data_IF_882260710216
#
_entry.id   IF_882260710216
#
_cell.length_a   1.000
_cell.length_b   1.000
_cell.length_c   1.000
_cell.angle_alpha   90.00
_cell.angle_beta   90.00
_cell.angle_gamma   90.00
#
_symmetry.space_group_name_H-M   'P 1'
#
loop_
_entity.id
_entity.type
_entity.pdbx_description
1 polymer ?
#
# COMPACT_ATOMS: atom_id res chain seq x y z
N UNK A 1 -1.69 -11.71 -7.11
CA UNK A 1 0.06 -11.59 -6.77
C UNK A 1 0.02 -11.88 -5.34
N UNK A 2 -0.24 -13.04 -4.67
CA UNK A 2 -0.48 -13.73 -3.30
C UNK A 2 1.15 -13.98 -2.61
N UNK A 3 2.13 -13.45 -3.24
CA UNK A 3 2.91 -14.02 -2.79
C UNK A 3 4.02 -12.98 -1.76
N UNK A 4 4.57 -11.77 -3.03
CA UNK A 4 5.43 -11.10 -2.32
C UNK A 4 4.89 -9.81 -1.19
N UNK A 5 3.81 -9.35 -2.14
CA UNK A 5 3.44 -8.01 -1.49
C UNK A 5 2.65 -8.04 -0.08
N UNK A 6 1.58 -9.17 0.04
CA UNK A 6 0.68 -8.89 1.28
C UNK A 6 1.80 -9.45 2.42
N UNK A 7 2.78 -10.02 2.61
CA UNK A 7 3.58 -9.86 4.08
C UNK A 7 3.79 -8.78 4.26
N UNK A 8 4.65 -8.11 3.41
CA UNK A 8 4.82 -6.40 3.85
C UNK A 8 3.78 -5.70 4.21
N UNK A 9 2.68 -5.87 3.45
CA UNK A 9 1.35 -4.90 3.84
C UNK A 9 0.85 -5.29 5.13
N UNK A 10 1.34 -6.78 5.63
CA UNK A 10 0.62 -7.40 6.61
C UNK A 10 2.03 -6.49 7.86
N UNK A 11 3.20 -6.35 7.71
CA UNK A 11 4.17 -6.12 8.80
C UNK A 11 4.22 -4.48 8.75
N UNK A 12 4.33 -3.58 7.20
CA UNK A 12 3.74 -2.11 7.91
C UNK A 12 3.53 -1.87 8.65
N UNK A 13 2.44 -1.50 9.40
CA UNK A 13 1.54 -1.39 10.84
C UNK A 13 2.69 -1.22 12.00
N UNK A 14 3.10 -2.77 11.99
CA UNK A 14 3.86 -3.43 12.87
C UNK A 14 5.14 -2.73 13.30
N UNK A 15 5.87 -2.13 12.09
CA UNK A 15 7.13 -1.41 12.05
C UNK A 15 6.94 -0.07 13.39
N UNK A 16 8.10 0.03 13.70
CA UNK A 16 8.20 1.43 14.59
C UNK A 16 8.65 2.42 13.77
N UNK A 17 9.19 2.14 12.67
CA UNK A 17 10.28 2.72 11.63
C UNK A 17 9.30 4.04 11.26
N UNK A 18 8.01 3.04 11.12
CA UNK A 18 6.92 3.91 10.11
C UNK A 18 5.74 4.76 10.79
N UNK A 19 5.71 6.04 10.55
CA UNK A 19 4.59 6.83 11.24
C UNK A 19 3.69 7.04 10.26
N UNK A 20 2.38 7.61 10.88
CA UNK A 20 1.16 8.22 9.85
C UNK A 20 2.13 9.32 8.85
N UNK A 21 3.08 9.68 8.75
CA UNK A 21 3.45 10.95 7.91
C UNK A 21 4.12 10.28 6.92
N UNK A 22 4.59 8.70 7.30
CA UNK A 22 5.02 8.04 6.41
C UNK A 22 4.72 7.84 5.35
N UNK A 23 5.19 7.99 3.78
CA UNK A 23 4.09 8.06 2.23
C UNK A 23 4.84 6.71 2.15
N UNK A 24 4.36 5.60 1.45
CA UNK A 24 4.91 4.75 0.94
C UNK A 24 3.83 4.33 -0.55
N UNK A 25 5.17 4.25 -1.69
CA UNK A 25 4.84 4.44 -3.23
C UNK A 25 4.90 2.78 -3.63
N UNK A 26 4.46 2.36 -4.39
CA UNK A 26 4.36 1.15 -4.74
C UNK A 26 3.96 1.07 -6.41
N UNK A 27 5.19 0.93 -6.83
CA UNK A 27 4.80 0.37 -8.40
C UNK A 27 3.97 -1.37 -8.64
N UNK A 28 2.98 -1.22 -9.38
CA UNK A 28 2.83 -2.89 -9.41
C UNK A 28 1.63 -3.02 -10.78
N UNK A 29 1.42 -4.01 -10.88
CA UNK A 29 0.56 -4.32 -12.53
C UNK A 29 -1.06 -4.38 -12.01
N UNK A 30 -1.79 -3.81 -13.42
CA UNK A 30 -3.15 -3.53 -13.08
C UNK A 30 -3.21 -4.83 -12.05
N UNK A 31 -3.29 -6.05 -12.40
CA UNK A 31 -3.91 -7.39 -11.91
C UNK A 31 -3.25 -7.29 -10.65
N UNK A 32 -2.93 -6.92 -9.97
CA UNK A 32 -1.92 -6.53 -8.64
C UNK A 32 -2.76 -6.33 -7.34
N UNK A 33 -3.67 -7.10 -7.18
CA UNK A 33 -4.70 -6.16 -5.93
C UNK A 33 -4.07 -5.84 -5.08
N UNK A 34 -4.19 -4.93 -4.52
CA UNK A 34 -3.46 -4.48 -3.08
C UNK A 34 -4.78 -4.63 -2.01
N UNK A 35 -5.99 -4.72 -2.16
CA UNK A 35 -6.99 -4.71 -1.44
C UNK A 35 -7.03 -3.60 -0.30
N UNK A 36 -6.39 -2.22 -0.33
CA UNK A 36 -5.83 -1.28 0.44
C UNK A 36 -7.51 -0.76 1.03
N UNK A 37 -8.52 -0.47 0.62
CA UNK A 37 -9.59 -0.26 0.99
C UNK A 37 -10.65 -1.23 1.71
N UNK A 38 -10.03 -2.37 2.09
CA UNK A 38 -9.87 -3.47 2.67
C UNK A 38 -9.15 -3.36 4.14
N UNK A 39 -8.38 -3.00 3.83
CA UNK A 39 -7.38 -2.74 5.42
C UNK A 39 -7.62 -1.52 6.35
N UNK A 40 -8.16 -1.58 7.02
CA UNK A 40 -7.91 -0.22 8.13
C UNK A 40 -7.01 0.57 8.40
N UNK A 41 -5.90 -0.45 8.19
CA UNK A 41 -4.76 0.23 8.73
C UNK A 41 -3.82 1.31 7.70
N UNK A 42 -4.50 0.87 7.03
CA UNK A 42 -4.06 2.27 5.46
C UNK A 42 -5.01 3.34 4.94
N UNK A 43 -4.41 4.01 4.18
CA UNK A 43 -5.17 5.46 3.77
C UNK A 43 -4.47 5.10 2.41
N UNK A 44 -5.68 5.00 1.55
CA UNK A 44 -5.26 5.43 -0.05
C UNK A 44 -5.13 6.64 -0.62
N UNK A 45 -3.84 7.19 -1.23
CA UNK A 45 -3.81 8.61 -0.71
C UNK A 45 -4.05 9.36 -2.45
N UNK A 46 -3.27 8.53 -3.16
CA UNK A 46 -3.58 8.69 -5.23
C UNK A 46 -3.15 7.42 -5.65
N UNK A 47 -3.85 7.32 -7.05
CA UNK A 47 -3.59 6.34 -7.96
C UNK A 47 -2.72 6.62 -9.17
N UNK A 48 -2.13 6.09 -10.02
CA UNK A 48 -1.60 6.87 -11.24
C UNK A 48 -1.50 5.87 -11.76
N UNK A 49 -1.93 5.92 -13.24
CA UNK A 49 -2.04 5.01 -13.73
C UNK A 49 -1.35 4.97 -15.21
N UNK A 50 -0.20 4.32 -15.54
CA UNK A 50 0.25 4.07 -17.02
C UNK A 50 0.33 2.60 -17.69
N UNK A 51 -0.81 2.77 -18.35
CA UNK A 51 -1.13 1.23 -19.24
C UNK A 51 -1.45 0.15 -18.09
N UNK A 52 -0.88 -0.62 -18.19
CA UNK A 52 -1.05 -1.69 -17.37
C UNK A 52 -0.17 -1.63 -16.07
N UNK A 53 0.47 -0.60 -15.86
CA UNK A 53 1.43 -0.44 -14.80
C UNK A 53 0.40 0.48 -13.91
N UNK A 54 0.58 0.64 -12.27
CA UNK A 54 0.01 1.58 -11.45
C UNK A 54 1.10 1.70 -10.55
N UNK A 55 1.30 2.92 -10.11
CA UNK A 55 1.65 3.68 -9.06
C UNK A 55 0.33 3.80 -7.73
N UNK A 56 0.60 3.35 -6.93
CA UNK A 56 -0.17 3.29 -5.73
C UNK A 56 0.70 4.41 -4.69
N UNK A 57 0.12 5.23 -3.98
CA UNK A 57 0.16 6.01 -2.96
C UNK A 57 -0.86 5.57 -2.02
N UNK A 58 -0.16 5.42 -0.37
CA UNK A 58 -0.69 5.16 0.61
C UNK A 58 0.30 5.69 1.68
N UNK A 59 -0.80 5.95 3.48
CA UNK A 59 0.20 5.76 4.30
C UNK A 59 -0.79 5.10 5.16
N UNK A 60 -0.19 5.30 6.40
CA UNK A 60 -0.63 4.08 7.77
C UNK A 60 -1.65 5.50 8.49
N UNK A 61 -2.86 4.52 8.76
CA UNK A 61 -3.93 5.31 9.97
C UNK A 61 -3.13 4.58 11.11
N UNK A 62 -2.48 5.64 12.01
CA UNK A 62 -2.61 5.34 13.65
C UNK A 62 -3.76 5.67 14.02
N UNK A 63 -4.41 5.11 14.76
CA UNK A 63 -5.30 5.49 15.73
C UNK A 63 -4.93 5.59 17.22
#
# INVERSE_FOLDING_TARGET
LKGFLEPILEYLPESSNFTENTLFIIERQKKDDLSLESRPEYILTDERKFGDTILTFFKLKKV
#
